data_IF_615052870825
#
_entry.id   IF_615052870825
#
_cell.length_a   1.000
_cell.length_b   1.000
_cell.length_c   1.000
_cell.angle_alpha   90.00
_cell.angle_beta   90.00
_cell.angle_gamma   90.00
#
_symmetry.space_group_name_H-M   'P 1'
#
loop_
_entity.id
_entity.type
_entity.pdbx_description
1 polymer ?
#
# COMPACT_ATOMS: atom_id res chain seq x y z
N UNK A 1 15.15 14.16 -4.05
CA UNK A 1 14.51 14.19 -2.72
C UNK A 1 14.67 12.74 -2.64
N UNK A 2 15.14 11.98 -1.57
CA UNK A 2 14.93 10.71 -0.90
C UNK A 2 13.76 10.20 -0.71
N UNK A 3 13.03 9.61 -1.78
CA UNK A 3 11.71 8.94 -1.81
C UNK A 3 11.20 8.68 -0.74
N UNK A 4 12.08 7.68 0.51
CA UNK A 4 11.91 7.50 1.62
C UNK A 4 11.59 8.16 2.91
N UNK A 5 12.09 9.65 2.41
CA UNK A 5 11.40 10.63 3.49
C UNK A 5 9.75 10.98 3.44
N UNK A 6 9.09 10.57 4.64
CA UNK A 6 8.01 10.80 5.14
C UNK A 6 7.87 11.74 5.84
N UNK A 7 8.63 12.23 6.73
CA UNK A 7 8.49 13.36 7.16
C UNK A 7 7.39 14.74 7.84
N UNK A 8 7.95 15.10 6.33
CA UNK A 8 6.57 16.25 5.59
C UNK A 8 5.23 15.48 5.64
N UNK A 9 4.90 14.49 5.66
CA UNK A 9 3.76 13.67 5.84
C UNK A 9 3.26 12.63 7.19
N UNK A 10 4.00 12.87 8.04
CA UNK A 10 3.18 12.65 9.43
C UNK A 10 1.99 13.13 9.59
N UNK A 11 1.82 14.44 9.95
CA UNK A 11 0.65 15.07 10.08
C UNK A 11 -0.62 14.30 9.54
N UNK A 12 -0.16 14.36 7.60
CA UNK A 12 -1.31 13.84 6.71
C UNK A 12 -1.73 12.40 7.26
N UNK A 13 -0.08 11.76 7.43
CA UNK A 13 -0.83 10.16 8.02
C UNK A 13 -1.74 10.06 9.20
N UNK A 14 -1.35 10.93 10.06
CA UNK A 14 -2.39 10.93 11.68
C UNK A 14 -3.42 11.60 11.22
N UNK A 15 -4.08 12.40 10.55
CA UNK A 15 -4.92 13.40 10.61
C UNK A 15 -5.82 13.08 9.22
N UNK A 16 -5.27 12.60 8.45
CA UNK A 16 -6.06 12.16 7.02
C UNK A 16 -6.07 10.55 6.77
N UNK A 17 -5.07 10.07 6.68
CA UNK A 17 -4.90 8.84 6.62
C UNK A 17 -5.36 7.59 7.35
N UNK A 18 -4.84 7.83 8.66
CA UNK A 18 -5.39 6.87 10.22
C UNK A 18 -6.87 7.11 9.78
N UNK A 19 -7.56 8.04 10.32
CA UNK A 19 -9.13 8.21 10.72
C UNK A 19 -10.04 7.44 9.25
N UNK A 20 -8.95 7.83 8.08
CA UNK A 20 -9.98 7.23 6.60
C UNK A 20 -9.92 5.75 6.66
N UNK A 21 -8.65 5.39 7.15
CA UNK A 21 -7.99 3.62 7.51
C UNK A 21 -9.02 3.07 8.22
N UNK A 22 -9.70 3.96 9.01
CA UNK A 22 -9.89 2.57 10.36
C UNK A 22 -11.69 3.41 9.96
N UNK A 23 -12.39 4.15 8.89
CA UNK A 23 -13.56 4.12 8.42
C UNK A 23 -13.47 3.20 7.37
N UNK A 24 -13.11 2.92 6.67
CA UNK A 24 -12.72 1.98 5.49
C UNK A 24 -12.48 1.03 5.97
N UNK A 25 -13.46 -0.44 5.42
CA UNK A 25 -13.11 -1.64 5.90
C UNK A 25 -12.04 -2.24 4.91
N UNK A 26 -11.57 -1.87 3.70
CA UNK A 26 -10.67 -2.41 3.14
C UNK A 26 -9.22 -1.89 3.26
N UNK A 27 -9.36 -0.98 3.79
CA UNK A 27 -7.96 -0.35 4.44
C UNK A 27 -7.75 -0.67 5.99
N UNK A 28 -8.66 -0.71 7.06
CA UNK A 28 -8.65 -1.59 8.00
C UNK A 28 -8.14 -2.67 8.11
N UNK A 29 -8.55 -3.52 6.76
CA UNK A 29 -7.76 -5.14 6.50
C UNK A 29 -6.55 -5.08 6.25
N UNK A 30 -6.19 -4.28 5.53
CA UNK A 30 -5.12 -4.10 5.70
C UNK A 30 -4.26 -3.70 6.73
N UNK A 31 -4.38 -2.80 7.42
CA UNK A 31 -3.24 -2.61 9.12
C UNK A 31 -3.61 -3.63 9.37
N UNK A 32 -4.60 -4.71 9.58
CA UNK A 32 -4.57 -5.79 10.17
C UNK A 32 -3.62 -7.03 9.69
N UNK A 33 -3.47 -6.64 8.40
CA UNK A 33 -2.77 -7.93 7.78
C UNK A 33 -1.26 -7.47 7.55
N UNK A 34 -0.75 -6.00 7.94
CA UNK A 34 0.21 -5.42 7.99
C UNK A 34 0.67 -6.18 9.54
N UNK A 35 0.20 -5.66 10.27
CA UNK A 35 0.09 -6.12 12.19
C UNK A 35 0.43 -7.36 12.21
N UNK A 36 -0.40 -8.58 11.47
CA UNK A 36 -0.16 -10.12 11.57
C UNK A 36 1.21 -10.25 11.20
N UNK A 37 1.47 -9.92 9.92
CA UNK A 37 2.57 -9.98 9.25
C UNK A 37 3.91 -9.80 10.06
N UNK A 38 3.79 -8.44 10.44
CA UNK A 38 4.66 -8.15 11.72
C UNK A 38 4.88 -8.69 12.76
N UNK A 39 3.54 -9.33 13.32
CA UNK A 39 4.00 -9.72 14.29
C UNK A 39 4.25 -11.07 14.33
N UNK A 40 4.14 -12.13 13.22
CA UNK A 40 4.23 -13.34 12.75
C UNK A 40 5.76 -13.16 12.63
N UNK A 41 6.60 -12.18 12.38
CA UNK A 41 8.18 -12.25 11.75
C UNK A 41 8.73 -12.19 13.15
N UNK A 42 8.11 -12.08 13.80
CA UNK A 42 8.88 -10.93 15.24
C UNK A 42 8.50 -12.48 16.31
N UNK A 43 7.63 -12.83 16.19
CA UNK A 43 7.24 -14.62 16.91
C UNK A 43 7.06 -15.21 16.67
N UNK A 44 7.21 -15.81 15.28
CA UNK A 44 6.95 -16.97 14.68
C UNK A 44 5.86 -17.74 15.52
N UNK A 45 5.13 -17.04 15.49
CA UNK A 45 3.42 -17.35 15.89
C UNK A 45 2.43 -17.77 14.94
N UNK A 46 1.92 -18.99 15.08
CA UNK A 46 1.09 -19.03 13.60
C UNK A 46 -0.11 -18.80 13.55
N UNK A 47 -0.43 -18.13 14.66
CA UNK A 47 -1.97 -17.10 14.82
C UNK A 47 -2.00 -16.20 14.05
N UNK A 48 -0.69 -15.40 13.72
CA UNK A 48 -0.53 -14.52 13.11
C UNK A 48 -0.51 -14.62 11.93
N UNK A 49 0.19 -15.87 11.30
CA UNK A 49 0.24 -16.24 9.75
C UNK A 49 -1.01 -16.79 9.66
N UNK A 50 -2.21 -17.55 10.58
CA UNK A 50 -3.26 -17.67 9.68
C UNK A 50 -4.06 -15.96 9.82
N UNK A 51 -4.04 -15.13 10.76
CA UNK A 51 -4.63 -13.66 10.19
C UNK A 51 -4.37 -13.34 9.25
N UNK A 52 -2.85 -13.17 9.11
CA UNK A 52 -2.31 -12.79 7.79
C UNK A 52 -3.23 -13.29 6.50
N UNK A 53 -2.92 -14.43 6.24
CA UNK A 53 -4.30 -14.97 5.50
C UNK A 53 -5.71 -14.82 5.14
N UNK A 54 -6.18 -14.47 6.44
CA UNK A 54 -7.77 -14.24 6.61
C UNK A 54 -7.56 -12.77 6.17
N UNK A 55 -6.81 -11.70 6.68
CA UNK A 55 -7.16 -10.44 6.24
C UNK A 55 -6.96 -9.58 4.93
N UNK A 56 -6.01 -10.95 4.62
CA UNK A 56 -5.57 -10.55 3.07
C UNK A 56 -6.36 -11.11 1.86
N UNK A 57 -7.32 -11.87 2.40
CA UNK A 57 -8.31 -12.30 1.68
C UNK A 57 -10.00 -11.49 1.88
N UNK A 58 -9.92 -10.79 2.99
CA UNK A 58 -10.59 -9.77 3.10
C UNK A 58 -10.36 -8.47 2.11
N UNK A 59 -9.36 -7.81 2.49
CA UNK A 59 -8.29 -6.82 1.60
C UNK A 59 -9.12 -6.77 -0.15
N UNK A 60 -8.50 -8.13 -0.64
CA UNK A 60 -8.96 -8.77 -1.84
C UNK A 60 -10.65 -8.48 -2.06
N UNK A 61 -11.17 -8.94 -1.30
CA UNK A 61 -13.21 -9.03 -1.22
C UNK A 61 -13.12 -8.00 -1.49
N UNK A 62 -12.87 -6.68 -0.44
CA UNK A 62 -12.95 -4.97 -0.50
C UNK A 62 -12.70 -4.91 -1.90
N UNK A 63 -11.46 -4.44 -1.73
CA UNK A 63 -10.98 -4.04 -3.57
C UNK A 63 -11.54 -4.64 -4.53
N UNK A 64 -11.75 -6.41 -4.61
CA UNK A 64 -13.13 -6.45 -6.08
C UNK A 64 -14.52 -6.01 -6.22
N UNK A 65 -14.77 -5.43 -4.96
CA UNK A 65 -15.89 -4.75 -4.57
C UNK A 65 -15.92 -3.23 -4.87
N UNK A 66 -14.97 -2.52 -4.43
CA UNK A 66 -14.56 -1.10 -4.87
C UNK A 66 -14.58 -0.79 -6.47
N UNK A 67 -13.39 -2.00 -7.06
CA UNK A 67 -13.07 -1.83 -8.52
C UNK A 67 -14.64 -2.08 -9.09
N UNK A 68 -15.80 -3.29 -8.54
CA UNK A 68 -16.70 -3.24 -9.57
C UNK A 68 -17.66 -2.06 -9.59
N UNK A 69 -17.96 -1.65 -8.53
CA UNK A 69 -19.01 -0.02 -8.06
C UNK A 69 -17.76 0.95 -8.45
N UNK A 70 -16.97 1.20 -8.97
CA UNK A 70 -16.26 2.29 -9.28
C UNK A 70 -16.79 2.60 -10.62
N UNK A 71 -17.29 3.89 -10.11
CA UNK A 71 -18.18 4.91 -11.21
C UNK A 71 -17.42 4.79 -12.50
N UNK A 72 -18.23 4.83 -13.46
CA UNK A 72 -17.32 5.35 -15.07
C UNK A 72 -17.24 6.74 -14.82
N UNK A 73 -16.15 7.37 -14.67
CA UNK A 73 -15.74 8.63 -14.62
C UNK A 73 -16.60 9.58 -15.00
N UNK A 74 -16.87 10.22 -13.85
CA UNK A 74 -17.52 11.34 -13.84
C UNK A 74 -16.56 12.29 -12.94
N UNK A 75 -16.47 13.66 -13.16
CA UNK A 75 -14.97 14.48 -12.29
C UNK A 75 -15.71 15.11 -11.34
N UNK A 76 -16.50 14.07 -10.46
CA UNK A 76 -17.07 14.21 -8.80
C UNK A 76 -16.12 14.18 -7.95
N UNK A 77 -15.77 14.84 -6.95
CA UNK A 77 -14.82 14.78 -5.66
C UNK A 77 -14.99 13.85 -4.82
N UNK A 78 -16.22 13.38 -5.31
CA UNK A 78 -16.41 11.72 -4.18
C UNK A 78 -16.18 10.89 -5.19
N UNK A 79 -15.75 10.93 -6.04
CA UNK A 79 -15.34 10.02 -7.16
C UNK A 79 -13.88 9.38 -6.65
N UNK A 80 -13.29 10.80 -6.58
CA UNK A 80 -12.17 10.71 -6.56
C UNK A 80 -11.37 10.10 -5.36
N UNK A 81 -12.27 10.40 -4.06
CA UNK A 81 -11.82 9.95 -2.80
C UNK A 81 -11.90 8.40 -2.79
N UNK A 82 -13.27 8.05 -3.15
CA UNK A 82 -13.11 6.33 -2.84
C UNK A 82 -12.45 5.71 -4.22
N UNK A 83 -11.71 6.16 -5.16
CA UNK A 83 -10.27 5.68 -5.73
C UNK A 83 -9.23 5.98 -5.04
N UNK A 84 -8.51 6.76 -4.38
CA UNK A 84 -7.63 6.85 -3.38
C UNK A 84 -8.03 5.61 -2.40
N UNK A 85 -8.86 5.59 -1.42
CA UNK A 85 -9.03 4.59 -0.75
C UNK A 85 -8.71 3.31 -1.52
N UNK A 86 -9.34 3.58 -2.39
CA UNK A 86 -9.11 1.83 -3.39
C UNK A 86 -7.45 1.60 -3.95
N UNK A 87 -6.90 2.23 -4.15
CA UNK A 87 -5.43 2.81 -4.36
C UNK A 87 -4.69 2.40 -3.04
N UNK A 88 -5.21 2.67 -1.82
CA UNK A 88 -4.74 2.78 -0.82
C UNK A 88 -4.54 1.14 -0.48
N UNK A 89 -5.85 0.67 -0.36
CA UNK A 89 -6.02 -0.76 -0.42
C UNK A 89 -4.61 -1.80 -0.96
N UNK A 90 -4.87 -0.99 -2.25
CA UNK A 90 -3.93 -2.16 -2.97
C UNK A 90 -2.43 -2.00 -3.18
N UNK A 91 -2.03 -0.78 -2.34
CA UNK A 91 -0.41 -0.26 -2.32
C UNK A 91 -0.17 -1.03 -0.84
N UNK A 92 -1.11 -1.52 -0.09
CA UNK A 92 -1.11 -1.91 1.30
C UNK A 92 -0.87 -3.70 1.21
N UNK A 93 -1.47 -4.46 -0.02
CA UNK A 93 -1.57 -5.44 -0.35
C UNK A 93 -0.29 -6.02 -1.40
N UNK A 94 -0.18 -5.13 -1.70
CA UNK A 94 1.28 -5.23 -2.56
C UNK A 94 2.46 -4.68 -1.45
N UNK A 95 2.23 -4.14 -0.18
CA UNK A 95 3.27 -4.29 0.49
C UNK A 95 3.78 -5.63 1.18
N UNK A 96 2.52 -6.34 1.54
CA UNK A 96 2.86 -7.48 2.09
C UNK A 96 3.23 -8.58 1.00
N UNK A 97 2.89 -8.39 -0.40
CA UNK A 97 3.40 -9.35 -1.57
C UNK A 97 5.01 -9.42 -1.47
N UNK A 98 5.71 -8.11 -1.38
CA UNK A 98 7.03 -8.00 -1.02
C UNK A 98 7.69 -8.95 -0.09
N UNK A 99 7.02 -8.31 1.51
CA UNK A 99 7.20 -9.23 2.87
C UNK A 99 7.12 -10.66 2.57
N UNK A 100 5.60 -11.06 1.61
CA UNK A 100 6.03 -12.73 1.43
C UNK A 100 6.66 -13.15 0.30
N UNK A 101 7.74 -12.37 -0.34
CA UNK A 101 8.33 -13.34 -1.03
C UNK A 101 8.01 -13.51 -2.66
N UNK A 102 6.21 -12.52 -2.68
CA UNK A 102 5.34 -12.87 -3.88
C UNK A 102 5.65 -11.88 -5.00
N UNK A 103 6.62 -12.06 -6.10
CA UNK A 103 7.36 -10.84 -6.62
C UNK A 103 6.33 -11.18 -7.68
N UNK A 104 5.80 -11.99 -7.81
CA UNK A 104 4.49 -11.83 -9.38
C UNK A 104 3.00 -11.10 -9.01
N UNK A 105 2.67 -11.76 -7.68
CA UNK A 105 1.24 -10.79 -6.86
C UNK A 105 1.63 -9.50 -6.33
N UNK A 106 2.89 -9.16 -6.17
CA UNK A 106 3.51 -7.31 -6.11
C UNK A 106 3.02 -6.71 -7.54
N UNK A 107 4.03 -6.86 -8.83
CA UNK A 107 3.86 -7.06 -9.79
C UNK A 107 2.43 -6.68 -10.51
N UNK A 108 1.82 -7.52 -10.18
CA UNK A 108 0.32 -7.59 -10.77
C UNK A 108 -0.36 -6.35 -9.94
N UNK A 109 -0.33 -6.05 -8.37
CA UNK A 109 -0.37 -5.00 -7.88
C UNK A 109 -0.28 -4.06 -8.06
N UNK A 110 0.99 -3.76 -8.43
CA UNK A 110 1.97 -2.21 -9.03
C UNK A 110 1.43 -1.59 -10.07
N UNK A 111 1.42 -3.01 -11.60
CA UNK A 111 0.48 -2.70 -12.79
C UNK A 111 -0.81 -2.03 -12.78
N UNK A 112 -1.88 -2.65 -11.88
CA UNK A 112 -3.19 -2.38 -11.27
C UNK A 112 -3.16 -1.34 -10.47
N UNK A 113 -2.40 -0.51 -9.91
CA UNK A 113 -2.08 0.57 -9.43
C UNK A 113 -1.71 1.73 -10.35
N UNK A 114 -0.90 1.32 -11.09
CA UNK A 114 -0.32 1.96 -12.27
C UNK A 114 -1.95 2.36 -13.19
N UNK A 115 -2.33 1.60 -13.50
CA UNK A 115 -3.79 1.53 -14.53
C UNK A 115 -4.46 2.77 -13.64
N UNK A 116 -4.73 2.38 -12.86
CA UNK A 116 -5.58 3.21 -11.76
C UNK A 116 -5.10 4.82 -11.90
N UNK A 117 -4.07 5.37 -11.50
CA UNK A 117 -3.56 6.34 -11.81
C UNK A 117 -3.51 6.85 -13.42
N UNK A 118 -4.03 6.21 -14.37
CA UNK A 118 -3.74 6.66 -15.51
C UNK A 118 -5.18 6.72 -16.15
N UNK A 119 -6.38 6.16 -15.12
CA UNK A 119 -7.85 6.58 -15.17
C UNK A 119 -7.86 7.48 -14.27
N UNK A 120 -7.26 7.82 -13.35
CA UNK A 120 -7.52 9.26 -12.49
C UNK A 120 -6.87 10.52 -13.36
N UNK A 121 -6.41 10.17 -14.66
CA UNK A 121 -5.75 10.80 -15.54
C UNK A 121 -4.72 11.69 -15.30
N UNK A 122 -3.90 11.17 -14.56
CA UNK A 122 -2.63 11.11 -14.28
C UNK A 122 -2.25 11.32 -13.01
N UNK A 123 -1.15 11.04 -12.49
CA UNK A 123 -0.34 10.97 -10.78
C UNK A 123 -0.77 12.45 -9.90
N UNK A 124 -0.44 13.39 -10.63
CA UNK A 124 -1.09 14.81 -10.70
C UNK A 124 -2.43 15.03 -9.88
N UNK A 125 -3.02 14.04 -10.33
CA UNK A 125 -4.47 14.21 -9.89
C UNK A 125 -4.99 13.37 -8.71
N UNK A 126 -3.88 11.93 -8.51
CA UNK A 126 -4.13 11.60 -7.19
C UNK A 126 -3.51 12.96 -5.72
N UNK A 127 -4.53 12.92 -4.94
CA UNK A 127 -4.42 14.38 -4.07
C UNK A 127 -4.75 13.43 -3.02
N UNK A 128 -5.43 12.89 -2.78
CA UNK A 128 -5.70 12.15 -1.62
C UNK A 128 -4.64 12.37 -0.41
N UNK A 129 -4.83 12.49 0.88
CA UNK A 129 -4.76 12.48 2.10
C UNK A 129 -3.55 13.64 2.09
N UNK A 130 -3.51 14.84 1.44
CA UNK A 130 -2.32 15.93 1.36
C UNK A 130 -1.10 15.38 0.64
N UNK A 131 -1.13 14.37 -0.36
CA UNK A 131 -0.35 13.96 -1.13
C UNK A 131 0.45 12.99 -0.40
N UNK A 132 -0.07 12.28 0.71
CA UNK A 132 0.60 11.09 1.20
C UNK A 132 0.60 9.85 0.23
N UNK A 133 -0.84 9.76 -0.79
CA UNK A 133 -0.60 8.75 -1.24
C UNK A 133 -0.05 8.59 -2.60
N UNK A 134 0.36 9.93 -3.14
CA UNK A 134 1.03 9.95 -4.15
C UNK A 134 2.51 9.85 -3.93
N UNK A 135 2.82 10.12 -2.79
CA UNK A 135 4.31 9.73 -2.03
C UNK A 135 4.21 8.61 -1.73
N UNK A 136 3.33 7.19 -1.26
CA UNK A 136 3.33 6.31 -1.52
C UNK A 136 3.40 5.64 -2.59
N UNK A 137 2.79 5.75 -3.49
CA UNK A 137 2.68 5.03 -5.35
C UNK A 137 4.43 5.46 -5.37
N UNK A 138 4.84 6.79 -5.46
CA UNK A 138 6.29 7.11 -5.83
C UNK A 138 7.31 5.88 -5.18
N UNK A 139 7.21 5.69 -3.66
CA UNK A 139 8.00 4.99 -3.30
C UNK A 139 8.08 3.37 -3.61
N UNK A 140 6.53 2.73 -3.44
CA UNK A 140 6.30 1.38 -4.21
C UNK A 140 7.04 1.42 -5.76
N UNK A 141 6.50 2.26 -6.44
CA UNK A 141 7.08 2.17 -7.61
C UNK A 141 8.68 2.43 -8.20
N UNK A 142 9.29 2.71 -7.36
CA UNK A 142 10.56 3.00 -7.51
C UNK A 142 11.54 1.52 -6.51
N UNK A 143 10.60 1.00 -5.60
CA UNK A 143 11.03 -0.59 -5.66
C UNK A 143 10.84 -1.82 -6.26
N UNK A 144 9.87 -1.42 -6.79
CA UNK A 144 9.63 -2.41 -8.48
C UNK A 144 10.74 -1.84 -8.94
N UNK A 145 11.50 -1.07 -9.57
CA UNK A 145 12.26 -0.81 -10.24
C UNK A 145 13.46 -1.15 -9.68
N UNK A 146 14.08 -1.05 -8.09
CA UNK A 146 14.85 -1.87 -7.63
C UNK A 146 14.85 -3.42 -7.58
N UNK A 147 13.59 -4.20 -7.49
CA UNK A 147 13.25 -5.21 -6.89
C UNK A 147 13.65 -5.77 -8.89
N UNK A 148 13.51 -5.40 -9.78
CA UNK A 148 13.62 -5.69 -11.36
C UNK A 148 15.11 -5.74 -11.10
N UNK A 149 15.96 -4.94 -11.01
CA UNK A 149 17.16 -5.11 -10.93
C UNK A 149 18.29 -5.90 -9.74
N UNK A 150 17.58 -6.17 -8.97
CA UNK A 150 18.04 -7.24 -7.84
C UNK A 150 17.81 -8.46 -8.29
N UNK A 151 16.27 -8.93 -9.29
CA UNK A 151 16.41 -10.11 -9.84
C UNK A 151 17.11 -10.32 -10.76
N UNK A 152 18.02 -9.47 -11.55
CA UNK A 152 18.81 -9.52 -13.04
C UNK A 152 20.04 -9.88 -12.24
N UNK A 153 20.70 -8.80 -11.09
CA UNK A 153 21.89 -9.08 -10.60
C UNK A 153 22.12 -10.51 -9.14
N UNK A 154 22.19 -11.09 -9.54
CA UNK A 154 22.12 -12.19 -8.46
C UNK A 154 22.88 -11.92 -7.81
N UNK A 155 22.35 -12.02 -6.46
CA UNK A 155 23.39 -12.37 -4.75
C UNK A 155 23.70 -11.17 -4.17
N UNK A 156 22.45 -10.42 -2.95
CA UNK A 156 22.80 -10.50 -1.53
C UNK A 156 21.38 -10.39 -1.39
N UNK A 157 20.62 -11.01 -0.49
CA UNK A 157 19.93 -11.14 0.15
C UNK A 157 19.61 -10.56 1.20
N UNK A 158 20.11 -9.07 1.66
CA UNK A 158 20.23 -7.94 2.80
C UNK A 158 19.33 -6.74 2.46
N UNK A 159 19.21 -6.41 1.29
CA UNK A 159 18.59 -5.01 0.55
C UNK A 159 17.17 -5.55 1.87
N UNK A 160 17.52 -4.53 2.57
CA UNK A 160 16.18 -4.01 3.28
C UNK A 160 15.36 -3.36 2.59
N UNK A 161 14.59 -4.29 1.93
CA UNK A 161 12.89 -4.14 1.50
C UNK A 161 11.91 -3.54 2.34
N UNK A 162 12.41 -1.94 2.59
CA UNK A 162 11.24 -1.16 3.34
C UNK A 162 9.96 -1.68 2.42
N UNK A 163 8.71 -2.25 3.55
CA UNK A 163 7.45 -2.35 3.61
C UNK A 163 6.63 -0.75 3.62
N UNK A 164 5.18 -0.47 3.54
CA UNK A 164 4.75 0.09 3.93
C UNK A 164 4.44 -0.29 5.53
N UNK A 165 5.16 -0.56 6.38
CA UNK A 165 5.50 -1.07 7.87
C UNK A 165 6.44 -0.89 8.23
N UNK A 166 7.45 -0.27 7.11
CA UNK A 166 8.51 0.74 7.77
C UNK A 166 8.03 1.91 7.82
N UNK A 167 7.51 2.28 6.64
CA UNK A 167 6.50 3.41 6.14
C UNK A 167 6.02 4.06 7.07
N UNK A 168 4.85 3.21 7.52
CA UNK A 168 4.64 3.40 8.95
C UNK A 168 4.80 3.34 10.33
N UNK A 169 5.84 2.76 10.58
CA UNK A 169 6.50 2.63 11.90
C UNK A 169 7.37 4.05 11.77
N UNK A 170 8.08 4.53 10.46
CA UNK A 170 8.48 6.25 10.37
C UNK A 170 7.34 7.29 11.00
N UNK A 171 6.86 7.05 9.97
CA UNK A 171 5.52 7.69 10.55
C UNK A 171 4.51 8.18 11.75
N UNK A 172 4.73 6.88 12.44
CA UNK A 172 4.06 6.76 14.10
C UNK A 172 4.95 7.37 14.61
N UNK A 173 6.75 7.00 14.52
CA UNK A 173 7.59 6.80 15.85
C UNK A 173 8.87 7.60 15.49
N UNK A 174 8.54 8.33 14.15
CA UNK A 174 9.31 9.47 14.01
C UNK A 174 10.87 9.19 13.95
N UNK A 175 11.53 7.60 13.35
CA UNK A 175 12.64 7.63 13.04
C UNK A 175 13.12 7.47 11.85
#
# INVERSE_FOLDING_TARGET
>A
MDPSNFKPYQHAFLRDWLPVAIGDPGMLMGIFLCACRNLHVRTGLKEYCWGTLQYKGACLRYLAGSIATAPKMKQDRVESIMWDVTICTMLQLASDEIVAGDSAAWKSHIDAVAHMVELNGGLENVRGMNGLMRRMIEVLASKDRLHVRNITFGGDNTAKLYTLDDLFSKCLFGQ
#
